data_IF_563979222380
#
_entry.id   IF_563979222380
#
_cell.length_a   1.000
_cell.length_b   1.000
_cell.length_c   1.000
_cell.angle_alpha   90.00
_cell.angle_beta   90.00
_cell.angle_gamma   90.00
#
_symmetry.space_group_name_H-M   'P 1'
#
loop_
_entity.id
_entity.type
_entity.pdbx_description
1 polymer ?
#
# COMPACT_ATOMS: atom_id res chain seq x y z
N UNK A 1 -7.55 20.82 1.38
CA UNK A 1 -6.92 19.40 1.00
C UNK A 1 -8.14 18.41 1.75
N UNK A 2 -8.83 18.79 2.54
CA UNK A 2 -9.92 17.60 3.18
C UNK A 2 -10.95 16.87 2.36
N UNK A 3 -11.22 18.02 1.47
CA UNK A 3 -12.49 17.10 0.50
C UNK A 3 -12.00 16.55 -0.63
N UNK A 4 -10.57 16.03 -0.89
CA UNK A 4 -10.08 15.00 -1.41
C UNK A 4 -10.04 13.52 -0.46
N UNK A 5 -10.19 13.53 0.98
CA UNK A 5 -10.19 12.74 1.59
C UNK A 5 -11.06 11.54 1.43
N UNK A 6 -10.76 10.53 1.40
CA UNK A 6 -12.13 9.38 0.92
C UNK A 6 -12.34 9.00 -0.74
N UNK A 7 -11.59 9.78 -1.40
CA UNK A 7 -11.88 9.72 -2.71
C UNK A 7 -11.87 8.93 -3.48
N UNK A 8 -10.78 7.99 -3.27
CA UNK A 8 -10.21 6.49 -3.55
C UNK A 8 -10.79 5.61 -2.89
N UNK A 9 -11.68 5.71 -2.01
CA UNK A 9 -12.43 4.76 -1.21
C UNK A 9 -13.50 3.78 -1.70
N UNK A 10 -13.99 3.22 -1.43
CA UNK A 10 -14.98 2.47 -2.00
C UNK A 10 -16.22 3.50 -1.72
N UNK A 11 -17.44 3.70 -1.97
CA UNK A 11 -18.55 4.33 -1.59
C UNK A 11 -19.49 3.42 -0.37
N UNK A 12 -19.30 2.08 -1.29
CA UNK A 12 -20.17 1.08 -0.48
C UNK A 12 -19.60 1.31 1.02
N UNK A 13 -18.80 1.61 1.59
CA UNK A 13 -17.84 1.78 3.18
C UNK A 13 -18.57 3.02 3.59
N UNK A 14 -19.06 4.22 2.52
CA UNK A 14 -19.15 5.36 3.66
C UNK A 14 -19.48 5.48 4.96
N UNK A 15 -19.91 4.31 5.10
CA UNK A 15 -20.70 4.32 6.87
C UNK A 15 -19.51 3.99 7.56
N UNK A 16 -18.01 3.63 6.94
CA UNK A 16 -17.14 3.33 8.36
C UNK A 16 -15.87 4.11 7.71
N UNK A 17 -15.72 5.02 6.54
CA UNK A 17 -14.95 5.53 5.83
C UNK A 17 -15.64 6.93 5.53
N UNK A 18 -15.61 7.93 6.23
CA UNK A 18 -15.67 9.43 5.83
C UNK A 18 -15.61 9.60 4.44
N UNK A 19 -16.53 10.49 3.42
CA UNK A 19 -16.77 10.91 2.31
C UNK A 19 -16.14 9.85 1.28
N UNK A 20 -16.51 8.74 1.42
CA UNK A 20 -16.15 7.59 0.62
C UNK A 20 -16.89 8.14 -0.72
N UNK A 21 -16.07 7.89 -1.88
CA UNK A 21 -16.52 8.50 -3.56
C UNK A 21 -16.01 7.75 -4.48
N UNK A 22 -14.99 6.79 -4.45
CA UNK A 22 -14.77 6.10 -5.45
C UNK A 22 -15.19 4.41 -5.52
N UNK A 23 -14.52 3.55 -5.76
CA UNK A 23 -15.03 2.40 -6.00
C UNK A 23 -13.88 1.24 -5.42
N UNK A 24 -13.80 0.08 -5.75
CA UNK A 24 -12.68 -1.11 -5.19
C UNK A 24 -11.08 -1.08 -5.83
N UNK A 25 -11.59 -0.54 -7.38
CA UNK A 25 -10.48 -0.24 -8.14
C UNK A 25 -9.36 0.77 -7.97
N UNK A 26 -10.32 1.73 -8.13
CA UNK A 26 -9.42 2.93 -7.29
C UNK A 26 -9.40 3.10 -5.89
N UNK A 27 -9.32 2.57 -5.07
CA UNK A 27 -9.36 1.52 -4.11
C UNK A 27 -7.47 0.57 -4.15
N UNK A 28 -7.78 -0.08 -5.04
CA UNK A 28 -6.66 -1.15 -4.66
C UNK A 28 -5.50 -0.21 -5.35
N UNK A 29 -5.28 0.73 -6.28
CA UNK A 29 -4.82 1.79 -7.47
C UNK A 29 -4.08 2.36 -5.99
N UNK A 30 -4.41 3.23 -5.28
CA UNK A 30 -4.45 4.33 -4.84
C UNK A 30 -3.41 3.54 -3.75
N UNK A 31 -3.74 2.87 -3.17
CA UNK A 31 -3.37 1.67 -1.74
C UNK A 31 -2.62 1.01 -2.43
N UNK A 32 -2.06 0.40 -3.71
CA UNK A 32 -1.20 -0.01 -3.61
C UNK A 32 0.08 0.88 -4.04
N UNK A 33 0.38 2.02 -4.39
CA UNK A 33 1.05 2.84 -4.81
C UNK A 33 1.33 3.18 -3.24
N UNK A 34 0.39 3.76 -2.53
CA UNK A 34 0.48 4.21 -1.16
C UNK A 34 1.27 3.57 -0.57
N UNK A 35 1.34 2.05 -0.68
CA UNK A 35 2.15 1.22 0.13
C UNK A 35 3.66 0.42 -0.56
N UNK A 36 3.62 0.93 -1.75
CA UNK A 36 4.87 1.41 -2.34
C UNK A 36 5.41 2.32 -2.25
N UNK A 37 4.92 3.32 -1.86
CA UNK A 37 5.46 4.49 -1.49
C UNK A 37 6.31 4.29 -0.34
N UNK A 38 5.30 3.71 1.09
CA UNK A 38 5.94 3.72 2.04
C UNK A 38 7.03 2.56 2.27
N UNK A 39 7.12 1.69 1.35
CA UNK A 39 8.46 0.56 1.28
C UNK A 39 9.43 1.24 0.78
N UNK A 40 9.29 1.95 -0.19
CA UNK A 40 10.90 2.76 -0.97
C UNK A 40 11.29 3.59 -0.18
N UNK A 41 10.70 4.13 0.80
CA UNK A 41 11.67 4.87 1.61
C UNK A 41 12.50 4.64 2.03
N UNK A 42 12.26 3.99 3.60
CA UNK A 42 13.13 3.27 4.01
C UNK A 42 14.48 2.15 2.93
N UNK A 43 14.07 1.68 2.42
CA UNK A 43 14.86 1.09 1.05
C UNK A 43 15.92 1.95 0.06
N UNK A 44 15.52 3.05 -0.03
CA UNK A 44 16.30 4.32 -0.75
C UNK A 44 17.19 4.59 0.40
N UNK A 45 16.72 4.77 1.51
CA UNK A 45 17.99 4.97 2.95
C UNK A 45 18.63 4.08 3.11
N UNK A 46 18.38 2.83 2.96
CA UNK A 46 19.48 1.85 3.27
C UNK A 46 20.97 1.52 1.80
N UNK A 47 19.95 1.87 0.93
CA UNK A 47 20.99 2.34 -0.44
C UNK A 47 21.72 3.45 0.09
N UNK A 48 21.67 4.53 0.27
CA UNK A 48 22.75 5.33 0.53
C UNK A 48 23.42 5.21 1.80
N UNK A 49 22.97 4.46 2.41
CA UNK A 49 23.73 3.81 3.37
C UNK A 49 25.11 2.86 3.20
N UNK A 50 24.74 2.06 1.91
CA UNK A 50 26.14 1.52 1.46
C UNK A 50 26.55 2.60 0.47
N UNK A 51 25.57 3.36 0.06
CA UNK A 51 26.67 4.34 -1.17
C UNK A 51 28.09 4.87 -0.05
N UNK A 52 27.73 5.65 1.14
CA UNK A 52 28.81 6.34 2.60
C UNK A 52 29.53 5.25 2.65
N UNK A 53 29.09 3.48 2.53
CA UNK A 53 30.04 3.16 3.33
C UNK A 53 31.41 2.34 2.22
N UNK A 54 30.21 3.01 0.65
CA UNK A 54 31.15 2.52 -0.20
C UNK A 54 32.29 3.53 -0.25
N UNK A 55 31.91 4.67 -0.20
CA UNK A 55 32.90 5.90 -0.12
C UNK A 55 33.74 6.18 0.90
N UNK A 56 33.34 5.72 2.23
CA UNK A 56 34.16 6.02 3.06
C UNK A 56 35.18 4.87 3.89
N UNK A 57 34.51 3.79 3.89
CA UNK A 57 35.27 2.56 4.11
C UNK A 57 36.15 1.55 2.70
N UNK A 58 35.63 1.66 1.80
CA UNK A 58 36.36 1.49 0.81
C UNK A 58 36.87 2.31 -0.48
N UNK A 59 36.88 3.22 -0.18
CA UNK A 59 37.25 4.20 -0.63
C UNK A 59 37.65 4.07 -2.04
N UNK A 60 36.25 3.46 -2.67
CA UNK A 60 35.89 3.56 -4.15
C UNK A 60 35.41 4.50 -4.96
N UNK A 61 36.23 5.08 -6.23
CA UNK A 61 35.98 5.81 -7.08
C UNK A 61 34.45 6.34 -7.63
N UNK A 62 34.58 7.53 -7.90
CA UNK A 62 32.81 7.31 -8.29
C UNK A 62 32.58 6.89 -9.55
N UNK A 63 33.56 6.76 -10.28
CA UNK A 63 33.33 5.65 -11.94
C UNK A 63 33.31 4.28 -11.55
N UNK A 64 34.04 3.88 -10.24
CA UNK A 64 33.40 2.27 -10.02
C UNK A 64 31.45 2.67 -9.51
N UNK A 65 31.57 3.45 -8.42
CA UNK A 65 30.11 3.67 -7.55
C UNK A 65 29.25 3.64 -8.93
N UNK A 66 29.41 4.30 -10.01
CA UNK A 66 28.68 4.53 -10.82
C UNK A 66 28.27 3.69 -12.19
N UNK A 67 29.44 2.88 -12.05
CA UNK A 67 29.38 1.72 -13.38
C UNK A 67 28.59 0.26 -12.28
N UNK A 68 29.20 0.43 -11.26
CA UNK A 68 28.92 -1.00 -10.69
C UNK A 68 28.00 -1.21 -9.30
N UNK A 69 27.70 -0.19 -8.68
CA UNK A 69 26.79 -0.16 -7.21
C UNK A 69 25.61 0.50 -7.54
N UNK A 70 25.91 1.53 -8.44
CA UNK A 70 24.51 2.82 -8.51
C UNK A 70 23.29 1.80 -9.67
N UNK A 71 23.41 1.15 -10.38
CA UNK A 71 22.43 0.45 -11.07
C UNK A 71 22.11 -0.81 -10.22
N UNK A 72 22.54 -1.05 -8.77
CA UNK A 72 21.43 -2.40 -8.02
C UNK A 72 21.41 -1.12 -6.68
N UNK A 73 22.12 0.12 -6.47
CA UNK A 73 20.85 0.44 -5.43
C UNK A 73 19.80 1.14 -5.68
N UNK A 74 19.56 1.19 -7.27
CA UNK A 74 18.36 1.13 -7.52
C UNK A 74 17.19 0.25 -8.11
N UNK A 75 17.82 -0.71 -8.82
CA UNK A 75 17.21 -1.73 -9.19
C UNK A 75 16.50 -2.68 -7.91
N UNK A 76 17.57 -2.66 -6.79
CA UNK A 76 17.11 -3.73 -5.52
C UNK A 76 15.98 -2.89 -5.02
N UNK A 77 15.65 -1.84 -4.71
CA UNK A 77 14.65 -1.37 -3.76
C UNK A 77 13.45 -1.45 -4.98
N UNK A 78 13.59 -1.46 -5.91
CA UNK A 78 12.25 -1.23 -7.01
C UNK A 78 11.92 -2.73 -7.22
N UNK A 79 12.94 -3.60 -7.45
CA UNK A 79 12.30 -5.10 -7.64
C UNK A 79 11.77 -5.33 -5.92
N UNK A 80 12.28 -5.02 -5.10
CA UNK A 80 11.96 -5.91 -3.58
C UNK A 80 10.46 -5.22 -3.09
N UNK A 81 9.95 -3.70 -3.22
CA UNK A 81 9.65 -3.23 -3.05
C UNK A 81 8.01 -3.60 -4.01
N UNK A 82 7.86 -3.42 -5.37
CA UNK A 82 7.22 -4.10 -6.27
C UNK A 82 6.97 -5.88 -6.06
N UNK A 83 7.71 -6.06 -6.02
CA UNK A 83 7.50 -7.62 -6.02
C UNK A 83 6.96 -8.19 -4.80
N UNK A 84 7.44 -7.25 -3.48
CA UNK A 84 6.30 -7.75 -2.00
C UNK A 84 5.37 -7.06 -2.18
N UNK A 85 4.87 -5.51 -3.14
CA UNK A 85 3.32 -5.03 -2.97
C UNK A 85 2.58 -6.03 -3.88
N UNK A 86 2.94 -6.10 -5.15
CA UNK A 86 2.52 -7.04 -5.89
C UNK A 86 1.96 -8.15 -5.48
N UNK A 87 2.55 -9.21 -4.55
CA UNK A 87 1.51 -10.04 -3.91
C UNK A 87 0.45 -9.44 -2.75
N UNK A 88 1.01 -8.80 -2.54
CA UNK A 88 -0.10 -8.12 -1.46
C UNK A 88 -1.68 -7.85 -2.28
N UNK A 89 -1.47 -7.25 -3.55
CA UNK A 89 -2.28 -7.17 -4.91
C UNK A 89 -3.00 -7.65 -4.92
N UNK A 90 -2.15 -9.17 -5.23
CA UNK A 90 -2.85 -10.15 -6.06
C UNK A 90 -3.47 -11.13 -4.96
N UNK A 91 -2.99 -10.82 -3.92
CA UNK A 91 -3.62 -11.39 -2.43
C UNK A 91 -5.08 -11.29 -1.65
N UNK A 92 -5.63 -9.98 -2.73
CA UNK A 92 -6.35 -9.35 -2.53
C UNK A 92 -6.66 -8.55 -0.73
N UNK A 93 -5.39 -8.23 -1.20
CA UNK A 93 -5.19 -7.46 0.70
C UNK A 93 -5.44 -5.90 0.86
N UNK A 94 -5.50 -5.54 -0.16
CA UNK A 94 -5.54 -3.93 0.00
C UNK A 94 -7.35 -3.53 -0.05
N UNK A 95 -7.73 -3.00 1.61
CA UNK A 95 -8.59 -2.82 1.82
C UNK A 95 -8.72 -1.66 2.61
N UNK A 96 -9.89 -0.51 2.56
CA UNK A 96 -10.31 0.36 2.98
C UNK A 96 -10.07 0.38 4.66
N UNK A 97 -9.71 1.10 4.97
CA UNK A 97 -8.25 1.23 6.84
C UNK A 97 -9.70 2.00 7.43
N UNK A 98 -10.68 2.37 7.11
CA UNK A 98 -11.50 3.38 7.78
C UNK A 98 -11.26 4.82 7.91
N UNK A 99 -9.89 5.43 7.50
CA UNK A 99 -9.35 6.66 7.80
C UNK A 99 -9.53 7.09 6.32
N UNK A 100 -10.19 7.09 5.40
CA UNK A 100 -10.36 7.56 4.12
C UNK A 100 -9.25 7.13 3.01
N UNK A 101 -8.97 6.33 3.41
CA UNK A 101 -7.17 5.40 2.73
C UNK A 101 -7.76 4.03 2.11
N UNK A 102 -7.22 3.32 1.47
CA UNK A 102 -6.41 1.67 1.23
C UNK A 102 -5.44 1.31 1.46
N UNK A 103 -5.30 0.63 2.33
CA UNK A 103 -3.72 -0.32 2.58
C UNK A 103 -4.02 -1.21 3.01
N UNK A 104 -2.90 -2.35 2.95
CA UNK A 104 -2.49 -3.19 3.45
C UNK A 104 -3.25 -3.76 4.80
N UNK A 105 -4.33 -4.40 4.68
CA UNK A 105 -5.04 -4.30 5.96
C UNK A 105 -5.91 -5.46 5.64
N UNK A 106 -6.16 -6.39 7.13
CA UNK A 106 -7.86 -7.20 6.79
C UNK A 106 -8.72 -6.40 6.95
N UNK A 107 -9.73 -7.10 5.86
CA UNK A 107 -11.06 -6.41 5.70
C UNK A 107 -11.92 -6.95 6.91
N UNK A 108 -12.24 -6.02 8.03
CA UNK A 108 -13.07 -6.65 8.98
C UNK A 108 -14.64 -5.27 9.37
N UNK A 109 -14.74 -5.19 8.48
CA UNK A 109 -16.19 -4.47 8.45
C UNK A 109 -16.83 -4.21 10.11
N UNK A 110 -16.77 -3.55 10.89
CA UNK A 110 -17.24 -3.90 11.81
C UNK A 110 -19.20 -4.21 11.63
N UNK A 111 -19.60 -4.73 10.91
CA UNK A 111 -20.98 -5.25 10.92
C UNK A 111 -20.88 -6.41 10.36
N UNK A 112 -19.96 -7.47 10.12
CA UNK A 112 -19.55 -8.75 10.08
C UNK A 112 -19.26 -9.59 10.78
N UNK A 113 -19.49 -9.15 12.03
CA UNK A 113 -19.57 -9.81 13.55
C UNK A 113 -20.84 -10.60 13.45
N UNK A 114 -20.94 -11.52 12.76
CA UNK A 114 -22.02 -12.30 12.77
C UNK A 114 -22.22 -13.61 12.17
N UNK A 115 -21.95 -14.82 13.82
CA UNK A 115 -21.75 -16.26 13.53
C UNK A 115 -22.55 -16.81 11.80
N UNK A 116 -21.44 -17.63 11.61
CA UNK A 116 -21.67 -18.50 10.26
C UNK A 116 -23.31 -19.27 10.30
N UNK A 117 -24.20 -18.72 10.52
CA UNK A 117 -25.71 -19.15 10.24
C UNK A 117 -26.40 -18.26 10.60
N UNK A 118 -27.13 -16.93 9.93
CA UNK A 118 -28.07 -16.30 10.26
C UNK A 118 -28.48 -15.04 9.02
N UNK A 119 -29.20 -15.25 8.89
CA UNK A 119 -30.09 -14.49 7.42
C UNK A 119 -29.63 -13.04 7.86
N UNK A 120 -29.93 -12.21 6.32
CA UNK A 120 -29.58 -11.03 6.34
C UNK A 120 -31.15 -10.60 5.84
N UNK A 121 -31.35 -9.90 6.98
CA UNK A 121 -32.99 -9.27 7.32
C UNK A 121 -33.14 -8.40 5.80
N UNK A 122 -34.50 -8.57 5.07
CA UNK A 122 -34.11 -8.29 4.46
C UNK A 122 -34.57 -6.68 4.03
N UNK A 123 -34.62 -5.89 3.39
CA UNK A 123 -34.59 -4.52 3.70
C UNK A 123 -33.66 -3.25 4.27
N UNK A 124 -32.30 -4.43 4.89
CA UNK A 124 -31.10 -3.07 5.08
C UNK A 124 -29.88 -3.83 4.02
N UNK A 125 -29.67 -2.62 3.27
CA UNK A 125 -28.54 -3.18 2.55
C UNK A 125 -27.77 -4.01 2.51
N UNK A 126 -27.77 -5.00 1.56
CA UNK A 126 -27.07 -5.89 1.62
C UNK A 126 -25.38 -5.69 1.02
N UNK A 127 -25.11 -5.67 2.41
CA UNK A 127 -23.48 -5.18 2.04
C UNK A 127 -22.75 -6.36 2.10
N UNK A 128 -21.71 -6.42 1.14
CA UNK A 128 -21.14 -7.63 0.42
C UNK A 128 -19.98 -8.03 2.07
N UNK A 129 -19.98 -8.53 2.59
CA UNK A 129 -19.07 -9.28 3.87
C UNK A 129 -17.80 -9.74 2.69
#
# INVERSE_FOLDING_TARGET
TFLNFGMFVPKEVDYYSWNARGNMATCHIAGFFATVGSGLGPFYNASLCVLLLAIVKYEKSDEYIRNKIEPFLHAVPLLVAFGAYTSALVMGNINPSGAGTCLITSYSPPHCSGTENGSVTEGLFDIPC
#
